data_IF_195188850285
#
_entry.id   IF_195188850285
#
_cell.length_a   1.000
_cell.length_b   1.000
_cell.length_c   1.000
_cell.angle_alpha   90.00
_cell.angle_beta   90.00
_cell.angle_gamma   90.00
#
_symmetry.space_group_name_H-M   'P 1'
#
loop_
_entity.id
_entity.type
_entity.pdbx_description
1 polymer ?
#
# COMPACT_ATOMS: atom_id res chain seq x y z
N UNK A 1 18.73 19.02 -6.75
CA UNK A 1 17.60 20.22 -5.59
C UNK A 1 16.39 21.12 -6.11
N UNK A 2 16.91 21.68 -7.21
CA UNK A 2 15.95 21.82 -8.28
C UNK A 2 14.50 21.12 -8.88
N UNK A 3 14.64 19.91 -9.38
CA UNK A 3 13.82 18.93 -9.66
C UNK A 3 13.17 18.46 -8.64
N UNK A 4 13.61 18.72 -7.41
CA UNK A 4 12.20 18.03 -5.94
C UNK A 4 11.48 19.35 -5.98
N UNK A 5 11.60 20.16 -6.10
CA UNK A 5 10.69 21.34 -5.79
C UNK A 5 9.48 21.61 -6.76
N UNK A 6 9.39 20.93 -7.78
CA UNK A 6 8.82 21.10 -9.04
C UNK A 6 7.66 20.02 -8.59
N UNK A 7 8.03 18.78 -8.57
CA UNK A 7 6.76 17.84 -7.98
C UNK A 7 6.22 18.46 -6.58
N UNK A 8 6.72 18.99 -6.25
CA UNK A 8 6.00 19.28 -4.61
C UNK A 8 5.10 20.47 -4.63
N UNK A 9 5.42 21.08 -5.61
CA UNK A 9 4.12 22.35 -6.06
C UNK A 9 2.59 21.60 -6.29
N UNK A 10 2.23 20.31 -6.60
CA UNK A 10 1.33 19.74 -6.78
C UNK A 10 0.86 19.56 -5.80
N UNK A 11 1.77 19.42 -4.38
CA UNK A 11 0.67 19.35 -2.97
C UNK A 11 0.62 20.48 -2.47
N UNK A 12 0.36 22.07 -3.27
CA UNK A 12 0.00 23.19 -2.60
C UNK A 12 -1.25 23.30 -1.24
N UNK A 13 -2.04 22.27 -1.69
CA UNK A 13 -3.12 22.94 -0.98
C UNK A 13 -3.09 21.69 0.36
N UNK A 14 -1.97 21.04 0.72
CA UNK A 14 -1.91 20.03 2.01
C UNK A 14 -0.86 20.95 3.01
N UNK A 15 0.00 22.04 2.44
CA UNK A 15 0.60 23.11 2.99
C UNK A 15 -0.10 24.22 3.59
N UNK A 16 -1.38 24.99 2.69
CA UNK A 16 -1.69 25.93 2.91
C UNK A 16 -2.47 25.70 4.45
N UNK A 17 -2.55 24.03 5.02
CA UNK A 17 -3.33 24.26 6.49
C UNK A 17 -2.02 24.09 7.99
N UNK A 18 -1.25 24.43 7.73
CA UNK A 18 0.04 24.94 8.69
C UNK A 18 -0.07 25.87 9.58
N UNK A 19 -0.41 25.61 10.83
CA UNK A 19 -0.63 27.10 11.41
C UNK A 19 0.84 27.14 11.71
N UNK A 20 1.58 28.77 11.42
CA UNK A 20 2.56 29.60 11.25
C UNK A 20 2.77 30.29 9.94
N UNK A 21 3.46 31.41 9.96
CA UNK A 21 4.01 31.98 8.76
C UNK A 21 5.16 31.55 8.78
N UNK A 22 5.33 30.20 8.15
CA UNK A 22 6.50 29.30 7.87
C UNK A 22 6.56 29.61 6.09
N UNK A 23 7.87 29.90 5.38
CA UNK A 23 7.55 29.37 3.75
C UNK A 23 7.47 28.09 3.53
N UNK A 24 6.93 28.39 2.17
CA UNK A 24 7.20 26.60 1.58
C UNK A 24 8.56 26.27 1.58
N UNK A 25 9.25 26.68 1.23
CA UNK A 25 11.42 26.29 1.07
C UNK A 25 11.22 26.02 3.05
N UNK A 26 10.85 26.90 3.57
CA UNK A 26 11.06 26.51 5.09
C UNK A 26 10.42 25.29 6.18
N UNK A 27 9.24 24.93 5.44
CA UNK A 27 8.54 23.77 5.54
C UNK A 27 9.27 22.58 4.99
N UNK A 28 9.04 22.74 3.87
CA UNK A 28 9.74 21.55 3.14
C UNK A 28 11.55 21.21 3.68
N UNK A 29 12.05 21.93 3.86
CA UNK A 29 13.56 21.55 4.36
C UNK A 29 13.23 20.73 6.01
N UNK A 30 12.23 21.41 6.81
CA UNK A 30 11.63 21.00 7.89
C UNK A 30 11.45 19.56 7.67
N UNK A 31 10.36 19.03 6.77
CA UNK A 31 9.36 17.85 6.32
C UNK A 31 11.02 17.30 6.22
N UNK A 32 12.15 17.48 5.87
CA UNK A 32 12.97 16.62 5.06
C UNK A 32 14.01 15.83 5.85
N UNK A 33 14.22 17.17 6.85
CA UNK A 33 15.44 17.13 8.33
C UNK A 33 14.85 15.92 9.23
N UNK A 34 13.26 16.14 8.92
CA UNK A 34 12.14 15.32 10.22
C UNK A 34 12.06 13.65 9.89
N UNK A 35 11.96 13.74 8.24
CA UNK A 35 12.05 12.20 8.03
C UNK A 35 13.65 11.61 7.86
N UNK A 36 14.46 12.49 7.68
CA UNK A 36 15.71 12.14 7.90
C UNK A 36 16.25 11.46 8.86
N UNK A 37 15.85 12.48 10.03
CA UNK A 37 16.33 12.05 11.32
C UNK A 37 15.02 10.69 11.63
N UNK A 38 13.88 10.56 11.43
CA UNK A 38 12.96 9.48 11.33
C UNK A 38 13.41 8.19 10.77
N UNK A 39 13.81 8.16 9.84
CA UNK A 39 13.85 6.81 9.50
C UNK A 39 16.00 6.33 9.87
N UNK A 40 16.66 7.56 10.96
CA UNK A 40 17.44 6.72 11.25
C UNK A 40 17.55 6.09 12.29
N UNK A 41 16.65 5.99 13.38
CA UNK A 41 15.61 5.52 14.24
C UNK A 41 14.90 3.90 13.63
N UNK A 42 15.42 2.71 14.07
CA UNK A 42 15.32 0.83 13.96
C UNK A 42 14.06 0.76 14.19
N UNK A 43 13.58 1.63 15.37
CA UNK A 43 12.21 1.64 15.88
C UNK A 43 11.09 2.04 14.62
N UNK A 44 10.86 3.29 14.01
CA UNK A 44 10.58 4.35 13.12
C UNK A 44 10.87 2.95 11.80
N UNK A 45 11.24 2.39 11.47
CA UNK A 45 11.59 1.85 10.20
C UNK A 45 10.93 0.45 10.52
N UNK A 46 10.89 0.23 11.69
CA UNK A 46 9.42 -0.96 11.85
C UNK A 46 7.91 -0.66 11.69
N UNK A 47 8.32 0.62 12.15
CA UNK A 47 6.42 1.20 11.96
C UNK A 47 6.24 1.38 10.87
N UNK A 48 7.18 1.89 9.75
CA UNK A 48 7.32 1.81 8.41
C UNK A 48 6.80 0.67 7.65
N UNK A 49 6.98 -0.45 8.39
CA UNK A 49 6.56 -1.82 7.52
C UNK A 49 5.07 -1.75 8.01
N UNK A 50 4.41 -1.21 9.45
CA UNK A 50 2.70 -1.52 9.31
C UNK A 50 1.99 -0.66 8.45
N UNK A 51 2.66 0.16 7.26
CA UNK A 51 2.09 0.89 6.86
C UNK A 51 2.35 0.37 4.89
N UNK A 52 2.84 -0.77 5.08
CA UNK A 52 3.03 -1.81 3.82
C UNK A 52 1.96 -2.50 3.24
N UNK A 53 1.23 -1.81 2.01
CA UNK A 53 0.59 -2.96 1.26
C UNK A 53 1.65 -3.80 0.78
N UNK A 54 2.04 -4.87 1.16
CA UNK A 54 2.97 -5.77 0.25
C UNK A 54 2.20 -6.62 -0.87
N UNK A 55 2.69 -6.03 -1.71
CA UNK A 55 2.28 -6.21 -3.59
C UNK A 55 2.71 -7.27 -4.23
N UNK A 56 1.98 -8.02 -4.90
CA UNK A 56 2.55 -9.12 -5.81
C UNK A 56 1.10 -8.51 -7.12
N UNK A 57 1.88 -8.06 -8.46
CA UNK A 57 0.95 -7.54 -9.59
C UNK A 57 1.54 -8.52 -10.42
N UNK A 58 1.93 -10.00 -10.45
CA UNK A 58 2.36 -10.45 -11.50
C UNK A 58 1.73 -11.25 -12.82
N UNK A 59 1.56 -11.11 -14.10
CA UNK A 59 0.93 -11.79 -14.81
C UNK A 59 1.13 -13.93 -14.93
N UNK A 60 2.24 -13.65 -13.94
CA UNK A 60 2.33 -15.41 -13.86
C UNK A 60 2.14 -15.66 -12.37
N UNK A 61 1.59 -14.68 -11.36
CA UNK A 61 1.12 -15.01 -10.41
C UNK A 61 0.34 -16.33 -9.83
N UNK A 62 0.77 -17.40 -8.76
CA UNK A 62 0.10 -18.16 -8.46
C UNK A 62 -0.29 -18.22 -7.42
N UNK A 63 -1.24 -19.18 -6.98
CA UNK A 63 -1.56 -19.51 -5.70
C UNK A 63 -0.53 -19.49 -4.30
N UNK A 64 0.35 -20.19 -4.78
CA UNK A 64 1.47 -20.82 -3.98
C UNK A 64 2.73 -19.44 -3.68
N UNK A 65 2.75 -18.63 -4.84
CA UNK A 65 3.22 -17.02 -5.10
C UNK A 65 2.15 -16.25 -3.82
N UNK A 66 1.15 -16.14 -3.84
CA UNK A 66 0.49 -15.44 -2.74
C UNK A 66 0.62 -15.64 -1.57
N UNK A 67 0.20 -16.90 -1.09
CA UNK A 67 0.58 -17.70 -0.22
C UNK A 67 1.60 -17.18 0.89
N UNK A 68 2.67 -17.49 -0.28
CA UNK A 68 4.44 -16.72 0.47
C UNK A 68 3.96 -15.43 0.77
N UNK A 69 3.32 -14.53 -0.30
CA UNK A 69 3.12 -12.97 -0.05
C UNK A 69 2.41 -12.89 1.53
N UNK A 70 1.22 -13.45 1.32
CA UNK A 70 0.37 -13.39 3.16
C UNK A 70 1.41 -13.65 4.17
N UNK A 71 2.37 -14.97 3.78
CA UNK A 71 3.18 -15.70 5.18
C UNK A 71 3.96 -14.33 5.43
N UNK A 72 4.68 -13.44 4.16
CA UNK A 72 5.94 -12.37 4.52
C UNK A 72 5.26 -11.41 4.68
N UNK A 73 3.69 -11.14 4.59
CA UNK A 73 3.11 -10.07 5.42
C UNK A 73 2.79 -10.18 6.75
N UNK A 74 2.95 -10.84 7.13
CA UNK A 74 2.61 -11.51 8.62
C UNK A 74 3.80 -11.30 9.28
N UNK A 75 4.92 -11.49 8.65
CA UNK A 75 6.02 -11.66 9.39
C UNK A 75 7.25 -11.36 8.48
N UNK A 76 7.22 -10.35 8.14
CA UNK A 76 7.96 -9.16 7.45
C UNK A 76 10.11 -9.18 7.81
N UNK A 77 9.67 -8.91 9.64
CA UNK A 77 10.95 -8.77 10.34
C UNK A 77 10.85 -10.07 11.10
N UNK A 78 12.27 -10.21 10.77
CA UNK A 78 12.49 -11.70 11.29
C UNK A 78 12.31 -11.13 13.13
N UNK A 79 11.41 -11.66 14.15
CA UNK A 79 11.65 -11.52 15.24
C UNK A 79 10.77 -10.56 16.03
N UNK A 80 10.55 -9.90 15.38
CA UNK A 80 9.33 -8.58 15.38
C UNK A 80 7.90 -9.18 14.97
N UNK A 81 7.14 -8.65 16.07
CA UNK A 81 5.74 -8.56 15.91
C UNK A 81 5.01 -8.07 14.91
N UNK A 82 5.35 -6.85 14.20
CA UNK A 82 5.17 -5.66 13.43
C UNK A 82 4.43 -6.88 12.27
N UNK A 83 3.66 -6.67 11.35
CA UNK A 83 3.09 -6.85 10.09
C UNK A 83 2.67 -5.74 9.03
N UNK A 84 2.96 -6.39 8.16
CA UNK A 84 2.62 -5.57 6.93
C UNK A 84 1.05 -4.77 7.81
N UNK A 85 0.40 -3.39 6.52
CA UNK A 85 -0.79 -3.31 6.28
C UNK A 85 -1.70 -4.55 6.06
N UNK A 86 -1.40 -5.07 4.14
CA UNK A 86 -2.25 -5.62 4.15
C UNK A 86 -1.63 -6.12 2.85
N UNK A 87 -2.20 -6.93 2.12
CA UNK A 87 -1.43 -7.61 0.96
C UNK A 87 -2.21 -6.83 -0.42
N UNK A 88 -1.35 -6.32 -1.27
CA UNK A 88 -2.26 -6.02 -2.31
C UNK A 88 -1.98 -6.85 -3.85
N UNK A 89 -3.24 -7.48 -4.39
CA UNK A 89 -2.71 -8.80 -5.54
C UNK A 89 -4.32 -8.09 -6.54
N UNK A 90 -3.99 -9.04 -7.83
CA UNK A 90 -4.37 -9.10 -8.88
C UNK A 90 -6.03 -9.75 -8.52
N UNK A 91 -7.09 -9.53 -8.81
CA UNK A 91 -8.46 -9.77 -8.52
C UNK A 91 -8.45 -11.74 -8.61
N UNK A 92 -7.82 -12.09 -9.48
CA UNK A 92 -8.17 -13.54 -10.03
C UNK A 92 -7.37 -14.32 -8.78
N UNK A 93 -6.78 -13.64 -7.86
CA UNK A 93 -5.88 -14.13 -6.71
C UNK A 93 -6.38 -13.91 -5.49
N UNK A 94 -6.96 -13.08 -5.37
CA UNK A 94 -8.10 -12.57 -3.65
C UNK A 94 -8.46 -13.94 -2.72
N UNK A 95 -9.41 -15.22 -3.58
CA UNK A 95 -9.39 -16.09 -3.27
C UNK A 95 -8.09 -16.83 -2.59
N UNK A 96 -7.27 -16.97 -3.48
CA UNK A 96 -5.79 -17.57 -2.57
C UNK A 96 -5.98 -17.15 -1.32
N UNK A 97 -5.62 -15.46 -1.33
CA UNK A 97 -4.68 -15.28 -0.02
C UNK A 97 -5.90 -15.09 1.32
N UNK A 98 -7.76 -15.18 0.86
CA UNK A 98 -8.14 -15.03 1.89
C UNK A 98 -8.48 -16.80 2.46
N UNK A 99 -8.20 -17.94 1.68
CA UNK A 99 -8.31 -18.90 2.19
C UNK A 99 -6.82 -18.87 3.24
N UNK A 100 -5.29 -18.34 2.27
CA UNK A 100 -4.77 -18.42 3.30
C UNK A 100 -4.09 -17.72 4.71
N UNK A 101 -5.17 -16.39 4.84
CA UNK A 101 -5.13 -16.26 5.96
C UNK A 101 -6.14 -16.85 7.17
N UNK A 102 -7.05 -17.07 6.12
CA UNK A 102 -8.20 -18.22 6.92
C UNK A 102 -7.19 -19.49 7.68
N UNK A 103 -6.71 -20.02 6.88
CA UNK A 103 -5.59 -21.28 7.55
C UNK A 103 -4.85 -20.85 8.64
N UNK A 104 -4.15 -20.03 7.99
CA UNK A 104 -3.29 -19.49 9.41
C UNK A 104 -4.33 -18.78 10.98
N UNK A 105 -5.25 -18.58 10.76
CA UNK A 105 -6.19 -17.73 11.77
C UNK A 105 -5.77 -16.51 11.82
N UNK A 106 -5.36 -15.86 11.24
CA UNK A 106 -4.51 -13.97 10.91
C UNK A 106 -5.95 -13.11 10.65
N UNK A 107 -5.27 -11.69 11.08
CA UNK A 107 -6.21 -11.08 10.90
C UNK A 107 -5.33 -10.14 9.87
N UNK A 108 -5.39 -10.47 8.97
CA UNK A 108 -4.80 -9.38 7.71
C UNK A 108 -5.71 -8.83 6.45
N UNK A 109 -5.80 -7.74 6.14
CA UNK A 109 -6.44 -7.22 5.24
C UNK A 109 -6.04 -7.40 3.66
N UNK A 110 -6.86 -7.46 2.41
CA UNK A 110 -6.86 -7.70 1.34
C UNK A 110 -6.98 -6.66 0.59
N UNK A 111 -6.34 -5.96 -0.15
CA UNK A 111 -6.28 -5.32 -1.21
C UNK A 111 -6.17 -5.63 -2.62
N UNK A 112 -7.29 -5.47 -3.55
CA UNK A 112 -6.81 -6.09 -4.85
C UNK A 112 -6.81 -4.49 -5.57
N UNK A 113 -6.27 -4.26 -6.68
CA UNK A 113 -6.06 -3.84 -8.08
C UNK A 113 -7.79 -3.95 -8.40
N UNK A 114 -8.15 -3.25 -9.15
CA UNK A 114 -9.83 -3.24 -10.12
C UNK A 114 -10.03 -1.90 -11.05
N UNK A 115 -10.96 -2.46 -11.50
CA UNK A 115 -11.35 -0.93 -12.66
C UNK A 115 -10.57 -0.91 -13.38
N UNK A 116 -9.61 -1.97 -14.20
CA UNK A 116 -9.08 -2.30 -15.77
C UNK A 116 -7.66 -1.72 -15.36
N UNK A 117 -7.56 -1.96 -14.43
CA UNK A 117 -5.73 -1.85 -13.73
C UNK A 117 -5.28 -2.28 -14.69
N UNK A 118 -4.01 -2.07 -15.43
CA UNK A 118 -3.34 -0.97 -14.93
C UNK A 118 -4.05 0.35 -15.90
N UNK A 119 -4.58 0.13 -16.99
CA UNK A 119 -4.90 1.21 -17.91
C UNK A 119 -6.26 1.86 -17.37
N UNK A 120 -6.94 1.49 -17.05
CA UNK A 120 -8.20 2.19 -16.59
C UNK A 120 -9.70 2.72 -17.75
N UNK A 121 -8.91 1.62 -19.22
CA UNK A 121 -9.51 2.24 -20.27
C UNK A 121 -10.76 0.86 -20.68
N UNK A 122 -10.82 0.35 -19.93
CA UNK A 122 -12.17 -0.65 -20.12
C UNK A 122 -13.63 -0.18 -20.28
N UNK A 123 -14.37 -0.87 -20.59
CA UNK A 123 -16.02 0.04 -20.48
C UNK A 123 -16.59 0.04 -19.48
N UNK A 124 -17.01 1.00 -18.82
CA UNK A 124 -17.39 1.08 -17.34
C UNK A 124 -18.21 -0.38 -16.75
N UNK A 125 -18.86 -1.10 -17.54
CA UNK A 125 -19.46 -2.12 -16.96
C UNK A 125 -18.36 -3.39 -16.82
N UNK A 126 -17.55 -3.28 -17.57
CA UNK A 126 -16.41 -3.97 -17.14
C UNK A 126 -15.87 -3.75 -16.11
N UNK A 127 -15.58 -2.53 -15.97
CA UNK A 127 -14.76 -2.50 -14.73
C UNK A 127 -15.53 -2.08 -13.25
N UNK A 128 -16.86 -1.81 -13.77
CA UNK A 128 -18.02 -2.42 -12.61
C UNK A 128 -18.00 -3.60 -12.70
N UNK A 129 -18.26 -4.39 -12.80
CA UNK A 129 -17.99 -6.20 -12.59
C UNK A 129 -16.94 -6.42 -11.95
N UNK A 130 -15.37 -6.32 -12.88
CA UNK A 130 -14.36 -6.57 -11.84
C UNK A 130 -14.20 -6.12 -9.98
N UNK A 131 -14.51 -5.33 -10.21
CA UNK A 131 -14.81 -4.36 -8.72
C UNK A 131 -15.43 -5.60 -8.25
N UNK A 132 -16.99 -5.34 -8.39
CA UNK A 132 -18.13 -6.54 -7.47
C UNK A 132 -17.21 -7.74 -7.38
N UNK A 133 -16.63 -8.43 -8.73
CA UNK A 133 -16.17 -9.83 -8.04
C UNK A 133 -15.37 -9.82 -7.15
N UNK A 134 -13.99 -8.64 -7.21
CA UNK A 134 -13.25 -8.57 -6.41
C UNK A 134 -13.61 -8.01 -4.82
N UNK A 135 -14.38 -7.65 -5.05
CA UNK A 135 -15.27 -7.47 -3.23
C UNK A 135 -16.01 -8.90 -3.09
N UNK A 136 -16.58 -9.40 -3.86
CA UNK A 136 -17.27 -10.72 -3.28
C UNK A 136 -16.82 -11.69 -3.03
N UNK A 137 -14.97 -12.04 -3.71
CA UNK A 137 -14.15 -12.99 -3.47
C UNK A 137 -13.58 -12.48 -2.65
N UNK A 138 -14.04 -11.55 -1.55
CA UNK A 138 -13.42 -10.95 0.15
C UNK A 138 -11.84 -9.80 -0.36
N UNK A 139 -11.74 -9.37 -0.91
CA UNK A 139 -10.93 -8.15 -1.06
C UNK A 139 -11.74 -7.01 0.11
N UNK A 140 -10.87 -6.83 1.03
CA UNK A 140 -11.04 -5.83 1.82
C UNK A 140 -10.96 -4.16 1.60
N UNK A 141 -10.31 -3.73 0.40
CA UNK A 141 -9.74 -2.64 0.03
C UNK A 141 -9.81 -2.51 -1.38
N UNK A 142 -10.03 -1.66 -2.22
CA UNK A 142 -9.80 -1.62 -3.53
C UNK A 142 -8.89 -0.22 -4.14
N UNK A 143 -7.69 -0.89 -4.38
CA UNK A 143 -7.20 0.20 -5.30
C UNK A 143 -7.14 0.59 -6.73
#
# INVERSE_FOLDING_TARGET
MDGLLDEIDKFSDIVADVPGKISRQQLFSQIYLDAQNFVREKSNLEQLVSFIDLTTLSGDDTPGRVERLVDRALSPVKGSSIRCASVCIYPARVRDAVQRVKQLNADLPIASVAGGFPSGQYLLETRLAEIRLAVAHGATEGL
#
